data_IF_437091463501
#
_entry.id   IF_437091463501
#
_cell.length_a   1.000
_cell.length_b   1.000
_cell.length_c   1.000
_cell.angle_alpha   90.00
_cell.angle_beta   90.00
_cell.angle_gamma   90.00
#
_symmetry.space_group_name_H-M   'P 1'
#
loop_
_entity.id
_entity.type
_entity.pdbx_description
1 polymer ?
#
# COMPACT_ATOMS: atom_id res chain seq x y z
N UNK A 1 -15.27 24.69 -10.33
CA UNK A 1 -14.20 24.07 -9.41
C UNK A 1 -15.56 24.43 -8.22
N UNK A 2 -16.24 23.48 -7.91
CA UNK A 2 -16.88 23.70 -6.73
C UNK A 2 -16.25 23.90 -5.03
N UNK A 3 -16.35 25.47 -5.41
CA UNK A 3 -15.79 25.89 -3.99
C UNK A 3 -16.74 26.20 -2.80
N UNK A 4 -17.00 25.57 -1.85
CA UNK A 4 -17.84 25.53 -0.73
C UNK A 4 -17.69 26.39 -0.18
N UNK A 5 -18.96 27.63 0.66
CA UNK A 5 -18.37 27.56 1.47
C UNK A 5 -17.63 27.57 2.60
N UNK A 6 -16.93 28.71 3.53
CA UNK A 6 -15.93 28.55 4.73
C UNK A 6 -16.53 27.35 5.47
N UNK A 7 -15.84 26.50 5.81
CA UNK A 7 -16.60 25.47 6.60
C UNK A 7 -17.28 24.31 6.73
N UNK A 8 -17.53 24.08 4.84
CA UNK A 8 -18.30 23.04 4.42
C UNK A 8 -17.39 22.44 3.88
N UNK A 9 -17.51 21.08 3.31
CA UNK A 9 -17.05 20.28 2.75
C UNK A 9 -17.90 19.91 1.42
N UNK A 10 -17.03 20.52 0.08
CA UNK A 10 -18.01 20.63 -1.07
C UNK A 10 -18.60 19.54 -1.60
N UNK A 11 -19.59 19.08 -2.34
CA UNK A 11 -20.51 18.19 -2.90
C UNK A 11 -19.85 17.12 -3.31
N UNK A 12 -19.06 16.84 -4.20
CA UNK A 12 -18.15 16.33 -4.97
C UNK A 12 -16.84 15.38 -3.95
N UNK A 13 -17.08 16.23 -2.85
CA UNK A 13 -15.81 15.25 -1.81
C UNK A 13 -16.49 14.54 -0.75
N UNK A 14 -18.42 14.93 -0.77
CA UNK A 14 -19.31 14.36 0.06
C UNK A 14 -19.53 13.13 -1.12
N UNK A 15 -19.65 13.31 -2.36
CA UNK A 15 -20.73 12.02 -3.19
C UNK A 15 -19.48 10.70 -3.42
N UNK A 16 -17.92 11.46 -3.41
CA UNK A 16 -17.16 10.39 -3.31
C UNK A 16 -16.95 9.90 -2.42
N UNK A 17 -16.81 9.96 -0.93
CA UNK A 17 -17.15 9.07 0.04
C UNK A 17 -18.02 8.35 0.15
N UNK A 18 -19.37 8.72 -0.22
CA UNK A 18 -20.87 7.99 -0.46
C UNK A 18 -20.69 6.87 -1.01
N UNK A 19 -20.16 7.12 -2.51
CA UNK A 19 -20.36 6.15 -3.51
C UNK A 19 -18.95 5.35 -2.92
N UNK A 20 -17.71 5.57 -2.50
CA UNK A 20 -16.64 5.07 -1.46
C UNK A 20 -17.03 4.12 -0.73
N UNK A 21 -17.67 4.27 0.19
CA UNK A 21 -18.70 3.81 1.16
C UNK A 21 -19.63 2.43 0.71
N UNK A 22 -20.66 3.11 0.24
CA UNK A 22 -21.45 1.86 -0.52
C UNK A 22 -20.69 0.94 -1.19
N UNK A 23 -19.71 1.46 -2.20
CA UNK A 23 -19.19 -0.07 -2.49
C UNK A 23 -18.33 -0.68 -1.95
N UNK A 24 -17.80 -0.20 -1.41
CA UNK A 24 -16.59 -0.57 0.20
C UNK A 24 -17.86 -1.56 0.77
N UNK A 25 -18.79 -1.21 1.48
CA UNK A 25 -19.98 -2.09 2.29
C UNK A 25 -20.58 -3.23 1.06
N UNK A 26 -21.28 -2.58 -0.16
CA UNK A 26 -21.51 -3.93 -1.16
C UNK A 26 -20.33 -4.97 -1.13
N UNK A 27 -18.93 -4.48 -1.45
CA UNK A 27 -17.87 -5.99 -1.11
C UNK A 27 -18.08 -6.41 -0.23
N UNK A 28 -18.03 -6.14 0.98
CA UNK A 28 -17.82 -7.00 2.35
C UNK A 28 -19.33 -7.38 2.20
N UNK A 29 -20.55 -7.09 2.06
CA UNK A 29 -21.54 -7.49 1.97
C UNK A 29 -21.86 -8.55 1.16
N UNK A 30 -21.04 -8.45 0.10
CA UNK A 30 -21.51 -9.78 -0.98
C UNK A 30 -20.17 -10.61 -0.60
N UNK A 31 -19.05 -10.58 -0.06
CA UNK A 31 -17.92 -11.41 0.53
C UNK A 31 -18.99 -12.10 1.79
N UNK A 32 -19.61 -11.29 2.62
CA UNK A 32 -20.28 -12.19 3.72
C UNK A 32 -21.51 -13.69 3.22
N UNK A 33 -22.33 -12.96 2.27
CA UNK A 33 -23.10 -14.10 1.62
C UNK A 33 -22.69 -14.65 0.49
N UNK A 34 -22.06 -14.60 0.00
CA UNK A 34 -21.17 -15.72 -1.01
C UNK A 34 -19.65 -16.32 -0.85
N UNK A 35 -19.31 -15.89 0.48
CA UNK A 35 -18.26 -16.89 1.20
C UNK A 35 -18.61 -17.79 2.24
N UNK A 36 -18.34 -18.79 2.34
CA UNK A 36 -18.66 -20.06 3.40
C UNK A 36 -17.16 -20.05 4.32
N UNK A 37 -17.59 -19.62 5.71
CA UNK A 37 -16.48 -19.78 6.38
C UNK A 37 -16.35 -21.35 6.96
N UNK A 38 -15.32 -22.06 6.83
CA UNK A 38 -15.45 -23.73 7.44
C UNK A 38 -14.70 -23.18 9.01
N UNK A 39 -14.98 -24.12 9.82
CA UNK A 39 -15.20 -24.04 10.99
C UNK A 39 -13.74 -24.85 11.32
N UNK A 40 -12.95 -24.95 11.67
CA UNK A 40 -11.53 -24.56 12.33
C UNK A 40 -11.57 -26.43 12.10
N UNK A 41 -12.31 -27.30 12.96
CA UNK A 41 -12.56 -28.53 12.83
C UNK A 41 -12.27 -29.46 11.11
N UNK A 42 -13.61 -28.59 10.30
CA UNK A 42 -13.78 -28.97 9.16
C UNK A 42 -12.28 -28.50 7.96
N UNK A 43 -11.92 -27.57 8.46
CA UNK A 43 -10.75 -26.90 7.71
C UNK A 43 -9.27 -28.04 8.03
N UNK A 44 -9.27 -28.19 9.36
CA UNK A 44 -8.44 -29.16 9.80
C UNK A 44 -8.28 -30.46 8.18
N UNK A 45 -9.93 -31.14 8.40
CA UNK A 45 -9.92 -32.17 7.37
C UNK A 45 -9.50 -32.08 5.86
N UNK A 46 -9.81 -30.56 5.41
CA UNK A 46 -9.29 -30.68 3.99
C UNK A 46 -8.07 -30.38 4.27
N UNK A 47 -7.03 -29.83 5.20
CA UNK A 47 -5.55 -29.18 5.20
C UNK A 47 -4.71 -31.23 5.73
N UNK A 48 -5.42 -32.01 6.25
CA UNK A 48 -4.80 -32.69 7.15
C UNK A 48 -4.10 -31.98 8.32
N UNK A 49 -4.34 -31.22 8.58
CA UNK A 49 -3.61 -30.71 9.88
C UNK A 49 -4.43 -31.45 11.26
N UNK A 50 -3.47 -31.77 12.00
CA UNK A 50 -3.78 -31.71 13.66
C UNK A 50 -4.56 -30.26 14.08
N UNK A 51 -5.13 -30.13 14.50
CA UNK A 51 -5.76 -28.89 15.28
C UNK A 51 -4.66 -29.23 17.30
N UNK A 52 -3.87 -28.58 16.65
CA UNK A 52 -2.70 -28.14 17.99
C UNK A 52 -3.64 -26.47 18.45
N UNK A 53 -4.52 -27.51 19.87
CA UNK A 53 -4.79 -26.41 20.56
C UNK A 53 -3.69 -25.44 21.36
N UNK A 54 -3.25 -24.47 20.32
CA UNK A 54 -2.60 -23.37 21.39
C UNK A 54 -2.66 -22.86 22.29
N UNK A 55 -2.28 -23.80 23.46
CA UNK A 55 -1.93 -22.69 24.73
C UNK A 55 -1.60 -21.85 25.37
N UNK A 56 -1.83 -21.11 24.83
CA UNK A 56 -0.64 -19.76 25.19
C UNK A 56 -1.07 -18.57 23.98
N UNK A 57 -2.30 -17.72 24.16
CA UNK A 57 -2.66 -16.87 23.41
C UNK A 57 -1.93 -15.33 24.44
N UNK A 58 -1.22 -15.06 24.68
CA UNK A 58 -0.43 -14.46 25.55
C UNK A 58 0.49 -13.17 24.98
N UNK A 59 0.41 -11.78 24.85
CA UNK A 59 1.17 -11.24 24.26
C UNK A 59 2.91 -11.49 24.22
N UNK A 60 3.15 -12.53 25.30
CA UNK A 60 4.72 -12.92 25.21
C UNK A 60 4.89 -13.90 24.04
N UNK A 61 3.59 -14.65 24.01
CA UNK A 61 3.61 -15.33 22.91
C UNK A 61 3.94 -14.81 21.25
N UNK A 62 3.54 -13.44 21.33
CA UNK A 62 3.90 -13.06 19.93
C UNK A 62 5.46 -12.11 19.85
N UNK A 63 5.97 -11.85 21.05
CA UNK A 63 7.03 -12.14 20.73
C UNK A 63 8.09 -12.98 20.65
N UNK A 64 7.75 -13.95 21.22
CA UNK A 64 8.55 -15.55 21.14
C UNK A 64 8.48 -15.15 18.93
N UNK A 65 7.36 -15.73 18.86
CA UNK A 65 6.94 -15.55 17.26
C UNK A 65 7.84 -14.81 16.32
N UNK A 66 7.53 -13.35 17.01
CA UNK A 66 8.42 -12.49 16.72
C UNK A 66 10.09 -12.79 16.26
N UNK A 67 10.73 -13.63 17.02
CA UNK A 67 11.65 -13.77 17.36
C UNK A 67 12.38 -14.96 16.84
N UNK A 68 11.49 -15.63 16.34
CA UNK A 68 11.33 -17.11 15.93
C UNK A 68 10.87 -16.76 14.57
N UNK A 69 10.70 -15.89 14.05
CA UNK A 69 10.07 -15.58 12.23
C UNK A 69 11.13 -16.42 11.42
N UNK A 70 10.32 -16.84 10.24
CA UNK A 70 11.38 -17.34 9.17
C UNK A 70 12.22 -16.59 8.57
N UNK A 71 13.62 -17.02 8.10
CA UNK A 71 14.19 -16.02 7.66
C UNK A 71 13.81 -15.80 6.36
N UNK A 72 12.55 -15.91 5.74
CA UNK A 72 12.00 -15.57 4.30
C UNK A 72 11.24 -14.17 4.80
N UNK A 73 10.53 -14.56 5.70
CA UNK A 73 9.80 -13.31 6.44
C UNK A 73 10.47 -11.90 7.05
N UNK A 74 11.93 -12.76 7.85
CA UNK A 74 12.51 -11.09 8.12
C UNK A 74 13.15 -10.20 6.86
N UNK A 75 13.58 -11.40 5.88
CA UNK A 75 14.10 -10.71 4.83
C UNK A 75 13.15 -9.69 4.23
N UNK A 76 12.16 -10.40 3.36
CA UNK A 76 10.43 -9.59 3.27
C UNK A 76 10.51 -8.20 3.85
N UNK A 77 10.65 -8.56 5.52
CA UNK A 77 10.06 -7.10 6.54
C UNK A 77 11.03 -6.27 6.10
N UNK A 78 11.84 -6.19 5.68
CA UNK A 78 12.81 -4.73 5.76
C UNK A 78 12.70 -4.65 4.24
N UNK A 79 12.61 -5.17 3.45
CA UNK A 79 11.73 -4.65 1.93
C UNK A 79 10.76 -4.24 2.37
N UNK A 80 9.39 -4.44 2.86
CA UNK A 80 8.53 -3.65 3.41
C UNK A 80 8.63 -2.62 3.70
N UNK A 81 9.46 -2.62 5.18
CA UNK A 81 9.48 -1.54 5.78
C UNK A 81 9.93 -0.47 5.00
N UNK A 82 11.28 -0.30 3.93
CA UNK A 82 11.49 0.63 3.11
C UNK A 82 10.24 1.09 2.16
N UNK A 83 9.64 -0.12 1.85
CA UNK A 83 8.78 0.19 0.46
C UNK A 83 7.52 1.84 1.27
N UNK A 84 6.79 0.98 2.58
CA UNK A 84 6.13 1.51 2.78
C UNK A 84 6.48 2.66 3.63
N UNK A 85 7.57 3.06 4.08
CA UNK A 85 7.93 3.97 4.48
C UNK A 85 8.09 5.32 3.20
N UNK A 86 8.56 4.83 2.16
CA UNK A 86 8.50 5.51 1.04
C UNK A 86 7.27 6.21 0.26
N UNK A 87 6.13 4.76 0.34
CA UNK A 87 4.99 5.17 -0.24
C UNK A 87 3.82 6.36 0.45
N UNK A 88 4.38 5.72 2.40
CA UNK A 88 3.76 6.63 2.84
C UNK A 88 4.27 8.03 2.56
N UNK A 89 5.58 8.39 2.46
CA UNK A 89 6.22 9.77 2.76
C UNK A 89 5.84 10.40 1.22
N UNK A 90 5.36 9.49 -0.17
CA UNK A 90 4.46 9.52 -1.21
C UNK A 90 3.29 10.47 -0.93
N UNK A 91 2.31 9.52 -0.45
CA UNK A 91 0.79 9.87 -0.04
C UNK A 91 1.05 11.46 0.47
N UNK A 92 1.77 11.67 2.07
CA UNK A 92 1.64 12.47 2.52
C UNK A 92 2.18 13.90 2.12
N UNK A 93 3.30 13.88 1.34
CA UNK A 93 4.02 14.98 0.90
C UNK A 93 4.53 15.10 -0.95
N UNK A 94 3.36 14.19 -1.88
CA UNK A 94 3.66 14.47 -2.67
C UNK A 94 2.92 15.86 -3.17
N UNK A 95 1.61 16.52 -2.23
CA UNK A 95 0.93 17.53 -2.88
C UNK A 95 1.93 18.61 -2.58
N UNK A 96 2.46 18.99 -1.15
CA UNK A 96 3.37 20.45 -1.23
C UNK A 96 4.51 19.64 -2.40
N UNK A 97 5.17 18.85 -2.21
CA UNK A 97 6.17 18.94 -2.85
C UNK A 97 6.13 19.10 -4.58
N UNK A 98 4.92 18.98 -5.46
CA UNK A 98 4.95 19.13 -6.47
C UNK A 98 4.18 20.59 -6.66
N UNK A 99 3.45 21.33 -5.91
CA UNK A 99 3.43 22.60 -5.42
C UNK A 99 4.14 23.59 -5.42
N UNK A 100 5.16 22.91 -4.56
CA UNK A 100 6.39 24.10 -4.59
C UNK A 100 7.17 23.65 -5.65
N UNK A 101 7.60 22.57 -6.08
CA UNK A 101 8.67 22.16 -6.78
C UNK A 101 8.00 22.61 -8.70
N UNK A 102 6.54 22.33 -8.76
CA UNK A 102 6.32 22.62 -10.14
C UNK A 102 5.60 23.51 -10.14
N UNK A 103 4.57 23.95 -9.17
CA UNK A 103 3.98 24.99 -9.59
C UNK A 103 4.45 26.40 -9.47
N UNK A 104 5.66 26.33 -8.27
CA UNK A 104 6.03 27.28 -8.21
C UNK A 104 5.42 28.46 -6.59
N UNK A 105 4.55 27.55 -5.73
CA UNK A 105 4.34 27.89 -4.43
C UNK A 105 5.04 28.36 -3.81
N UNK A 106 4.73 29.34 -2.66
CA UNK A 106 5.72 29.31 -1.27
C UNK A 106 5.28 28.54 -0.45
N UNK A 107 6.92 28.06 0.19
CA UNK A 107 6.02 26.65 1.20
C UNK A 107 5.43 26.99 2.19
N UNK A 108 4.82 28.38 2.47
CA UNK A 108 3.63 28.45 3.48
C UNK A 108 2.12 28.99 2.76
N UNK A 109 2.53 29.03 1.52
CA UNK A 109 0.79 29.29 0.83
C UNK A 109 -0.05 27.96 0.29
N UNK A 110 -1.13 27.84 0.93
CA UNK A 110 -1.87 26.73 1.05
C UNK A 110 -2.89 27.00 0.90
N UNK A 111 -3.22 28.26 0.35
CA UNK A 111 -4.40 29.31 -0.12
C UNK A 111 -4.23 29.45 -1.68
N UNK A 112 -3.34 29.52 -2.08
CA UNK A 112 -2.98 29.73 -3.58
C UNK A 112 -4.15 29.03 -4.50
N UNK A 113 -4.41 29.81 -5.34
CA UNK A 113 -4.51 29.09 -7.10
C UNK A 113 -3.54 27.90 -7.65
N UNK A 114 -2.38 28.06 -7.58
CA UNK A 114 -1.31 27.32 -7.59
C UNK A 114 -1.42 25.87 -7.17
N UNK A 115 -1.43 26.28 -5.76
CA UNK A 115 -1.49 25.00 -4.48
C UNK A 115 -2.80 24.11 -4.68
N UNK A 116 -4.37 24.90 -5.30
CA UNK A 116 -5.35 23.91 -5.36
C UNK A 116 -5.12 23.42 -6.70
N UNK A 117 -4.67 23.73 -7.65
CA UNK A 117 -4.19 23.24 -9.35
C UNK A 117 -3.51 21.91 -9.16
N UNK A 118 -2.05 22.10 -8.10
CA UNK A 118 -1.18 21.16 -7.87
C UNK A 118 -1.53 20.07 -7.18
N UNK A 119 -3.18 20.35 -6.09
CA UNK A 119 -3.90 19.49 -5.44
C UNK A 119 -4.79 18.47 -5.98
N UNK A 120 -5.17 19.01 -7.40
CA UNK A 120 -5.99 18.47 -7.89
C UNK A 120 -4.89 17.75 -8.94
N UNK A 121 -4.14 17.93 -9.14
CA UNK A 121 -3.34 17.05 -10.47
C UNK A 121 -2.44 15.75 -9.84
N UNK A 122 -2.61 16.20 -8.09
CA UNK A 122 -2.05 15.09 -7.25
C UNK A 122 -3.22 13.78 -7.22
N UNK A 123 -4.60 14.21 -7.42
CA UNK A 123 -5.64 13.26 -7.64
C UNK A 123 -5.44 12.61 -8.77
N UNK A 124 -5.20 13.81 -10.03
CA UNK A 124 -4.97 12.96 -11.11
C UNK A 124 -4.58 11.88 -11.47
N UNK A 125 -2.92 12.23 -10.89
CA UNK A 125 -1.44 10.91 -10.93
C UNK A 125 -1.53 9.94 -10.01
N UNK A 126 -2.35 9.94 -8.84
CA UNK A 126 -2.85 9.26 -8.03
C UNK A 126 -3.78 8.31 -8.27
N UNK A 127 -4.71 8.94 -9.24
CA UNK A 127 -5.60 8.31 -10.34
C UNK A 127 -5.07 6.96 -11.17
N UNK A 128 -3.83 7.89 -11.79
CA UNK A 128 -2.84 7.28 -12.64
C UNK A 128 -2.18 5.37 -12.32
N UNK A 129 -1.56 5.72 -11.28
CA UNK A 129 -0.69 4.63 -10.51
C UNK A 129 -1.71 3.62 -10.21
N UNK A 130 -2.56 4.05 -9.89
CA UNK A 130 -3.29 3.07 -9.29
C UNK A 130 -4.35 2.04 -10.80
N UNK A 131 -4.55 3.13 -11.31
CA UNK A 131 -5.15 2.55 -12.93
C UNK A 131 -4.01 1.32 -13.76
N UNK A 132 -2.49 2.12 -13.51
CA UNK A 132 -1.56 0.95 -14.15
C UNK A 132 -1.23 -0.03 -13.43
N UNK A 133 -1.80 0.22 -11.61
CA UNK A 133 -1.11 -1.18 -10.86
C UNK A 133 -2.85 -2.19 -11.42
N UNK A 134 -3.96 -1.88 -11.28
CA UNK A 134 -4.99 -2.58 -11.32
C UNK A 134 -4.53 -3.17 -12.96
N UNK A 135 -4.21 -2.40 -14.05
CA UNK A 135 -3.67 -3.60 -15.21
C UNK A 135 -2.32 -3.96 -15.30
N UNK A 136 -1.42 -3.58 -14.87
CA UNK A 136 -0.38 -4.67 -14.11
C UNK A 136 -0.42 -5.89 -13.72
N UNK A 137 -1.86 -5.92 -12.46
CA UNK A 137 -1.54 -7.07 -11.76
C UNK A 137 -2.23 -8.59 -12.33
N UNK A 138 -3.04 -7.93 -13.70
CA UNK A 138 -3.46 -9.09 -14.24
C UNK A 138 -2.26 -9.39 -14.73
N UNK A 139 -0.86 -8.87 -15.41
CA UNK A 139 0.32 -9.52 -15.98
C UNK A 139 0.92 -9.99 -14.99
N UNK A 140 0.84 -9.65 -13.81
CA UNK A 140 1.78 -9.77 -12.45
C UNK A 140 1.93 -11.57 -12.51
N UNK A 141 0.81 -12.68 -12.59
CA UNK A 141 1.06 -14.21 -12.17
C UNK A 141 1.83 -14.45 -13.21
N UNK A 142 1.53 -13.91 -14.51
CA UNK A 142 2.30 -14.38 -15.66
C UNK A 142 3.98 -14.00 -15.66
N UNK A 143 4.08 -13.13 -15.50
CA UNK A 143 5.91 -12.42 -14.91
C UNK A 143 5.96 -13.29 -13.90
N UNK A 144 5.57 -13.73 -12.65
CA UNK A 144 6.04 -14.04 -11.56
C UNK A 144 6.28 -15.68 -12.30
N UNK A 145 5.73 -16.56 -12.66
CA UNK A 145 6.11 -18.03 -13.65
C UNK A 145 7.24 -17.62 -14.03
N UNK A 146 7.71 -16.35 -15.19
CA UNK A 146 9.08 -16.66 -15.74
C UNK A 146 10.48 -16.64 -15.07
N UNK A 147 9.95 -15.69 -14.22
CA UNK A 147 10.85 -15.20 -13.21
C UNK A 147 11.47 -14.64 -12.00
N UNK A 148 10.57 -15.53 -11.52
CA UNK A 148 9.99 -15.95 -9.90
C UNK A 148 9.54 -14.36 -9.65
N UNK A 149 9.15 -15.26 -8.09
CA UNK A 149 8.22 -14.23 -7.52
C UNK A 149 9.63 -12.87 -6.86
N UNK A 150 10.11 -13.25 -6.38
CA UNK A 150 11.67 -12.59 -5.91
C UNK A 150 12.06 -11.65 -7.60
N UNK A 151 12.74 -12.10 -8.19
CA UNK A 151 12.90 -11.41 -9.30
C UNK A 151 11.57 -10.16 -9.65
N UNK A 152 10.60 -10.69 -9.54
CA UNK A 152 9.35 -9.85 -10.19
C UNK A 152 9.45 -8.37 -9.16
N UNK A 153 9.40 -9.10 -8.14
CA UNK A 153 9.28 -8.05 -7.11
C UNK A 153 10.41 -7.21 -7.07
N UNK A 154 11.21 -7.16 -7.09
CA UNK A 154 12.44 -6.85 -7.12
C UNK A 154 12.75 -5.75 -8.49
N UNK A 155 12.55 -5.61 -9.84
CA UNK A 155 12.29 -5.33 -10.86
C UNK A 155 10.76 -4.11 -10.81
N UNK A 156 9.63 -4.98 -10.16
CA UNK A 156 8.61 -3.91 -9.93
C UNK A 156 9.21 -2.81 -8.53
N UNK A 157 9.86 -3.08 -7.98
CA UNK A 157 10.05 -1.39 -7.04
C UNK A 157 11.39 -0.89 -7.57
N UNK A 158 11.67 -1.54 -8.53
CA UNK A 158 13.28 -0.49 -8.73
C UNK A 158 12.64 0.15 -9.78
N UNK A 159 11.49 -0.21 -10.86
CA UNK A 159 10.94 0.97 -11.52
C UNK A 159 10.40 1.87 -10.97
N UNK A 160 9.65 1.48 -9.63
CA UNK A 160 9.07 2.43 -8.32
C UNK A 160 9.80 3.16 -7.90
N UNK A 161 11.17 2.66 -7.58
CA UNK A 161 12.11 3.43 -6.99
C UNK A 161 12.70 4.61 -8.29
N UNK A 162 12.68 4.54 -9.58
CA UNK A 162 13.04 4.81 -10.33
C UNK A 162 11.74 6.08 -10.78
N UNK A 163 10.68 5.92 -10.60
CA UNK A 163 9.28 6.98 -10.69
C UNK A 163 9.65 7.28 -9.28
N UNK A 164 9.72 7.33 -8.65
CA UNK A 164 9.84 8.43 -7.19
C UNK A 164 10.75 9.45 -7.36
N UNK A 165 12.45 8.82 -7.59
CA UNK A 165 13.22 9.91 -8.09
C UNK A 165 13.24 10.44 -9.20
N UNK A 166 12.28 9.93 -10.09
CA UNK A 166 11.98 10.85 -11.34
C UNK A 166 11.03 12.12 -10.94
N UNK A 167 10.02 12.25 -10.30
CA UNK A 167 9.69 13.45 -9.64
C UNK A 167 10.73 14.73 -9.31
N UNK A 168 11.48 14.28 -8.54
CA UNK A 168 12.62 15.19 -8.35
C UNK A 168 12.84 16.27 -9.71
N UNK A 169 12.95 15.60 -11.24
CA UNK A 169 13.44 15.85 -12.23
C UNK A 169 12.43 16.51 -13.27
N UNK A 170 11.46 16.39 -12.47
CA UNK A 170 10.22 16.68 -13.36
C UNK A 170 9.98 18.70 -13.48
N UNK A 171 10.15 18.93 -14.64
CA UNK A 171 10.09 20.16 -15.09
C UNK A 171 8.33 20.80 -15.63
N UNK A 172 7.90 19.61 -15.77
CA UNK A 172 6.01 19.50 -15.89
C UNK A 172 5.35 19.27 -14.93
N UNK A 173 3.91 19.51 -14.95
CA UNK A 173 3.05 18.41 -14.04
C UNK A 173 2.98 17.23 -15.31
N UNK A 174 3.07 17.38 -16.64
CA UNK A 174 3.04 15.66 -17.02
C UNK A 174 3.62 14.89 -17.19
N UNK A 175 4.87 15.20 -17.04
CA UNK A 175 6.06 14.14 -16.63
C UNK A 175 5.71 13.18 -15.51
N UNK A 176 5.08 14.25 -14.38
CA UNK A 176 4.88 13.02 -13.24
C UNK A 176 3.68 12.13 -13.46
N UNK A 177 2.60 11.82 -14.98
CA UNK A 177 2.13 10.90 -15.22
C UNK A 177 3.19 9.64 -15.38
N UNK A 178 4.52 9.81 -16.39
CA UNK A 178 5.49 8.92 -16.22
C UNK A 178 5.83 8.44 -15.10
N UNK A 179 6.10 9.51 -13.90
CA UNK A 179 6.75 8.84 -12.57
C UNK A 179 5.61 7.68 -12.11
N UNK A 180 4.41 8.07 -11.90
CA UNK A 180 3.36 7.51 -11.62
C UNK A 180 3.22 5.84 -12.26
N UNK A 181 3.39 6.25 -13.84
CA UNK A 181 3.38 4.59 -14.17
C UNK A 181 4.36 3.82 -13.20
N UNK A 182 5.79 3.80 -12.65
CA UNK A 182 6.95 3.22 -12.08
C UNK A 182 6.36 2.74 -11.53
N UNK A 183 5.53 3.66 -10.35
CA UNK A 183 4.62 3.52 -8.65
C UNK A 183 3.88 2.81 -8.87
N UNK A 184 2.97 2.77 -10.05
CA UNK A 184 2.26 2.12 -10.19
C UNK A 184 2.35 0.13 -10.62
N UNK A 185 3.70 0.07 -11.40
CA UNK A 185 3.86 -0.75 -11.04
C UNK A 185 4.29 -1.39 -9.79
N UNK A 186 5.48 -0.98 -9.08
CA UNK A 186 5.19 -1.12 -7.78
C UNK A 186 4.34 -1.42 -6.77
N UNK A 187 3.01 -0.75 -6.97
CA UNK A 187 2.17 -0.81 -6.01
C UNK A 187 2.10 -2.37 -5.88
N UNK A 188 1.41 -2.66 -7.72
CA UNK A 188 0.69 -4.02 -7.79
C UNK A 188 1.54 -5.19 -7.08
N UNK A 189 2.71 -5.01 -7.14
CA UNK A 189 3.51 -5.82 -6.86
C UNK A 189 3.91 -5.96 -5.33
N UNK A 190 4.12 -4.91 -4.55
CA UNK A 190 3.74 -4.49 -3.15
C UNK A 190 2.58 -5.40 -2.38
N UNK A 191 1.80 -5.05 -3.13
CA UNK A 191 0.26 -5.51 -2.43
C UNK A 191 0.06 -7.42 -3.16
N UNK A 192 0.74 -8.02 -4.02
CA UNK A 192 0.60 -9.50 -4.25
C UNK A 192 1.95 -10.09 -3.78
N UNK A 193 3.04 -9.79 -4.03
CA UNK A 193 4.04 -10.43 -4.11
C UNK A 193 4.74 -10.87 -2.29
N UNK A 194 4.73 -9.87 -1.79
CA UNK A 194 5.13 -10.52 -0.66
C UNK A 194 4.63 -11.20 0.35
N UNK A 195 3.36 -11.13 -0.11
CA UNK A 195 2.26 -12.34 0.31
C UNK A 195 2.08 -13.77 -0.01
N UNK A 196 2.53 -13.42 -1.42
CA UNK A 196 2.62 -14.84 -2.26
C UNK A 196 3.67 -15.87 -1.82
N UNK A 197 4.75 -14.55 -1.48
CA UNK A 197 6.13 -15.22 -0.80
C UNK A 197 6.26 -15.98 0.82
N UNK A 198 5.63 -15.07 1.47
CA UNK A 198 5.17 -15.40 2.44
C UNK A 198 4.56 -16.58 2.80
N UNK A 199 3.21 -16.46 2.27
CA UNK A 199 2.52 -18.13 2.14
C UNK A 199 3.17 -19.11 1.95
N UNK A 200 3.87 -19.02 1.11
CA UNK A 200 4.94 -20.19 1.01
C UNK A 200 6.01 -20.90 2.04
N UNK A 201 6.12 -19.73 3.23
CA UNK A 201 7.20 -20.39 3.75
C UNK A 201 6.51 -19.87 5.52
N UNK A 202 5.71 -19.95 5.61
CA UNK A 202 5.11 -20.21 6.77
C UNK A 202 4.35 -21.27 7.40
N UNK A 203 4.41 -22.05 8.37
CA UNK A 203 3.70 -22.84 8.38
C UNK A 203 2.21 -22.69 8.85
N UNK A 204 1.41 -23.35 8.56
CA UNK A 204 -0.33 -23.31 7.97
C UNK A 204 -0.52 -23.31 9.30
N UNK A 205 -0.56 -23.50 10.39
CA UNK A 205 -1.35 -23.34 11.49
C UNK A 205 -0.31 -21.87 12.23
N UNK A 206 0.38 -21.61 11.79
CA UNK A 206 0.88 -20.29 12.54
C UNK A 206 0.29 -19.08 11.41
N UNK A 207 -0.24 -19.33 10.41
CA UNK A 207 -0.21 -18.48 9.67
C UNK A 207 -1.19 -17.27 9.82
N UNK A 208 -1.94 -17.17 10.41
CA UNK A 208 -2.72 -15.46 11.40
C UNK A 208 -2.20 -15.06 12.08
N UNK A 209 -1.08 -15.74 12.88
CA UNK A 209 -0.24 -15.28 13.76
C UNK A 209 0.88 -14.23 13.48
N UNK A 210 1.47 -15.03 12.09
CA UNK A 210 2.68 -14.48 11.36
C UNK A 210 2.24 -13.34 10.09
N UNK A 211 1.14 -13.54 9.55
CA UNK A 211 0.36 -12.43 8.81
C UNK A 211 -0.09 -11.31 9.46
N UNK A 212 0.06 -11.28 11.20
CA UNK A 212 -0.16 -9.96 12.24
C UNK A 212 1.20 -9.35 12.00
N UNK A 213 1.89 -10.16 12.02
CA UNK A 213 2.89 -9.61 12.74
C UNK A 213 3.97 -9.01 11.68
N UNK A 214 3.49 -9.62 10.43
CA UNK A 214 3.89 -8.63 8.80
C UNK A 214 3.41 -7.48 8.96
N UNK A 215 2.30 -7.30 9.24
CA UNK A 215 1.66 -6.02 9.17
C UNK A 215 2.47 -4.79 10.04
N UNK A 216 3.39 -5.09 11.23
CA UNK A 216 3.88 -4.46 11.57
C UNK A 216 5.23 -3.76 11.08
N UNK A 217 5.18 -4.81 9.84
CA UNK A 217 6.69 -4.00 8.63
C UNK A 217 5.50 -3.24 7.63
N UNK A 218 4.70 -2.77 7.94
CA UNK A 218 3.85 -1.92 7.18
C UNK A 218 3.32 -0.48 8.04
N UNK A 219 2.58 -1.26 9.27
CA UNK A 219 2.24 0.35 9.96
C UNK A 219 3.52 1.01 10.81
N UNK A 220 4.77 0.17 11.44
CA UNK A 220 5.43 0.88 11.73
C UNK A 220 6.64 1.94 11.12
N UNK A 221 6.47 1.50 9.81
CA UNK A 221 7.45 2.51 8.85
C UNK A 221 6.95 3.64 8.21
N UNK A 222 4.94 3.74 8.44
CA UNK A 222 4.79 4.51 8.25
C UNK A 222 4.37 5.60 9.43
N UNK A 223 4.24 5.21 10.67
CA UNK A 223 4.36 5.97 12.04
C UNK A 223 5.62 6.72 11.74
N UNK A 224 7.21 6.03 11.47
CA UNK A 224 8.44 6.47 11.28
C UNK A 224 8.24 7.92 10.52
N UNK A 225 7.76 7.56 9.54
CA UNK A 225 7.52 8.38 8.36
C UNK A 225 7.21 9.27 8.84
N UNK A 226 6.06 9.53 9.48
CA UNK A 226 4.94 10.72 9.82
C UNK A 226 5.95 11.23 10.98
N UNK A 227 7.00 10.97 11.48
CA UNK A 227 7.39 11.36 12.32
C UNK A 227 8.65 12.09 11.71
N UNK A 228 9.62 11.22 11.17
CA UNK A 228 10.80 11.90 10.85
C UNK A 228 10.75 13.05 9.55
N UNK A 229 9.69 12.68 8.46
CA UNK A 229 9.91 13.65 7.92
C UNK A 229 8.94 15.24 7.70
N UNK A 230 8.25 14.93 9.26
CA UNK A 230 7.66 16.31 9.36
C UNK A 230 8.54 17.45 9.56
N UNK A 231 10.14 17.52 10.23
CA UNK A 231 10.87 18.87 10.43
C UNK A 231 11.53 18.57 8.90
N UNK A 232 11.68 18.04 8.20
CA UNK A 232 11.98 18.08 6.60
C UNK A 232 11.31 18.68 5.71
N UNK A 233 10.10 18.58 5.69
CA UNK A 233 8.95 19.47 4.42
C UNK A 233 8.45 20.40 5.70
#
# INVERSE_FOLDING_TARGET
ADTAPEGLVPDNVKWSFYIGGILLLGAIFWTLFTTKEYPPEEQAKYTGETLETHKGSGISSIFQDLANMPKAMRQLGWVQFFSWFALFSMWVFTTPAIAHHVYGCAIDDNSSQAYSDASNWTGIIFGVYNGVSAVFALFLPKIATKIGRKNTHAVALTCGGLGLLSIYFAGSPNFLILSMIGVGIAWASILAMPYAMLAGSIPAHKMGVYMGIFNFFITIPQIVSGVINRPIV
#
